data_IF_483633539008
#
_entry.id   IF_483633539008
#
_cell.length_a   1.000
_cell.length_b   1.000
_cell.length_c   1.000
_cell.angle_alpha   90.00
_cell.angle_beta   90.00
_cell.angle_gamma   90.00
#
_symmetry.space_group_name_H-M   'P 1'
#
loop_
_entity.id
_entity.type
_entity.pdbx_description
1 polymer ?
#
# COMPACT_ATOMS: atom_id res chain seq x y z
N UNK A 1 -5.87 16.00 -40.85
CA UNK A 1 -5.40 15.78 -39.56
C UNK A 1 -5.24 14.00 -38.83
N UNK A 2 -4.03 13.73 -38.79
CA UNK A 2 -3.97 12.29 -37.84
C UNK A 2 -4.34 12.61 -36.34
N UNK A 3 -4.75 11.55 -35.84
CA UNK A 3 -5.55 11.37 -34.10
C UNK A 3 -4.03 11.12 -33.79
N UNK A 4 -3.94 11.89 -32.45
CA UNK A 4 -2.08 11.64 -32.13
C UNK A 4 -2.52 10.18 -31.27
N UNK A 5 -1.96 8.93 -31.79
CA UNK A 5 -2.16 8.13 -31.11
C UNK A 5 -1.08 8.70 -29.84
N UNK A 6 -1.83 8.40 -28.91
CA UNK A 6 -1.60 8.33 -27.40
C UNK A 6 -0.61 7.09 -26.78
N UNK A 7 0.51 7.18 -27.00
CA UNK A 7 1.54 5.97 -26.79
C UNK A 7 1.87 5.90 -25.30
N UNK A 8 0.79 5.34 -24.67
CA UNK A 8 1.11 4.72 -23.47
C UNK A 8 2.07 3.95 -23.58
N UNK A 9 3.42 4.77 -23.23
CA UNK A 9 4.73 3.45 -22.36
C UNK A 9 3.97 3.15 -21.27
N UNK A 10 3.91 1.49 -21.61
CA UNK A 10 3.73 0.38 -20.20
C UNK A 10 4.60 0.90 -19.36
N UNK A 11 3.83 0.97 -18.09
CA UNK A 11 5.01 1.80 -17.04
C UNK A 11 5.81 0.51 -16.73
N UNK A 12 7.18 1.13 -16.82
CA UNK A 12 8.47 0.47 -16.28
C UNK A 12 8.30 -0.33 -15.09
N UNK A 13 8.52 -1.47 -15.55
CA UNK A 13 8.27 -2.64 -13.68
C UNK A 13 10.04 -3.28 -13.75
N UNK A 14 10.03 -2.72 -12.51
CA UNK A 14 11.62 -3.71 -12.16
C UNK A 14 11.29 -4.57 -10.70
N UNK A 15 11.99 -5.39 -10.43
CA UNK A 15 11.42 -6.10 -8.91
C UNK A 15 12.95 -6.04 -8.68
N UNK A 16 13.08 -5.43 -7.00
CA UNK A 16 13.97 -5.28 -5.86
C UNK A 16 13.93 -5.93 -4.88
N UNK A 17 14.20 -7.34 -5.03
CA UNK A 17 13.55 -8.46 -4.09
C UNK A 17 12.53 -8.60 -3.75
N UNK A 18 11.86 -8.30 -2.79
CA UNK A 18 10.29 -8.76 -2.19
C UNK A 18 10.00 -7.08 -2.43
N UNK A 19 10.06 -6.37 -3.42
CA UNK A 19 9.17 -5.38 -4.02
C UNK A 19 9.45 -5.14 -5.53
N UNK A 20 7.90 -5.25 -5.45
CA UNK A 20 8.15 -4.44 -7.43
C UNK A 20 8.14 -2.71 -7.36
N UNK A 21 8.63 -2.28 -8.40
CA UNK A 21 8.70 -0.88 -8.33
C UNK A 21 8.07 -0.79 -9.53
N UNK A 22 7.23 0.09 -9.68
CA UNK A 22 6.12 0.51 -11.20
C UNK A 22 6.30 2.53 -11.53
N UNK A 23 6.91 2.51 -12.37
CA UNK A 23 7.20 4.09 -13.05
C UNK A 23 6.02 4.28 -13.87
N UNK A 24 5.80 5.33 -14.23
CA UNK A 24 5.23 6.03 -15.43
C UNK A 24 5.97 6.74 -15.80
N UNK A 25 5.69 7.43 -16.99
CA UNK A 25 6.14 8.51 -17.64
C UNK A 25 5.96 10.03 -17.24
N UNK A 26 5.24 9.87 -16.41
CA UNK A 26 4.99 11.48 -15.60
C UNK A 26 5.89 11.35 -14.43
N UNK A 27 7.10 10.68 -14.35
CA UNK A 27 7.60 11.09 -13.15
C UNK A 27 7.42 10.44 -11.54
N UNK A 28 6.37 9.57 -12.09
CA UNK A 28 5.62 8.80 -10.68
C UNK A 28 6.35 7.64 -10.60
N UNK A 29 6.53 7.24 -9.66
CA UNK A 29 6.74 5.56 -9.73
C UNK A 29 5.68 5.32 -7.86
N UNK A 30 5.25 4.02 -8.16
CA UNK A 30 4.49 3.04 -6.98
C UNK A 30 5.57 1.69 -6.56
N UNK A 31 5.59 1.37 -5.37
CA UNK A 31 6.48 0.53 -4.90
C UNK A 31 5.69 -0.32 -4.29
N UNK A 32 5.49 -1.68 -4.39
CA UNK A 32 4.71 -2.17 -3.05
C UNK A 32 5.46 -3.44 -3.15
N UNK A 33 5.10 -4.12 -2.13
CA UNK A 33 5.82 -5.00 -1.29
C UNK A 33 5.31 -6.51 -2.40
N UNK A 34 6.00 -7.92 -2.50
CA UNK A 34 5.13 -8.81 -3.19
C UNK A 34 5.58 -10.34 -2.47
N UNK A 35 5.41 -10.94 -2.50
CA UNK A 35 5.17 -12.17 -1.37
C UNK A 35 4.79 -12.09 0.19
N UNK A 36 4.48 -13.26 0.53
CA UNK A 36 3.41 -13.85 1.80
C UNK A 36 3.76 -13.33 2.79
N UNK A 37 4.17 -11.69 3.23
CA UNK A 37 4.38 -11.25 4.06
C UNK A 37 3.09 -11.09 5.80
N UNK A 38 2.59 -12.29 5.12
CA UNK A 38 1.08 -12.57 6.59
C UNK A 38 -0.07 -11.42 6.14
N UNK A 39 -0.02 -11.44 4.67
CA UNK A 39 -1.31 -10.50 4.41
C UNK A 39 -0.76 -9.33 4.10
N UNK A 40 0.12 -8.72 4.73
CA UNK A 40 0.45 -6.85 5.10
C UNK A 40 0.70 -6.67 3.89
N UNK A 41 0.06 -5.93 3.16
CA UNK A 41 0.85 -4.71 2.04
C UNK A 41 1.07 -4.07 2.39
N UNK A 42 2.54 -3.64 1.67
CA UNK A 42 2.59 -2.21 2.31
C UNK A 42 3.07 -1.37 0.42
N UNK A 43 2.52 -0.28 0.36
CA UNK A 43 2.85 0.61 -0.86
C UNK A 43 3.16 1.97 -0.58
N UNK A 44 4.04 2.01 -1.22
CA UNK A 44 5.25 3.52 -1.26
C UNK A 44 4.80 4.27 -2.62
N UNK A 45 4.57 5.11 -2.70
CA UNK A 45 4.19 5.83 -3.85
C UNK A 45 5.49 7.66 -3.67
N UNK A 46 6.03 8.02 -4.65
CA UNK A 46 6.86 8.85 -4.74
C UNK A 46 6.99 9.62 -6.08
N UNK A 47 7.28 10.92 -6.37
CA UNK A 47 7.28 11.76 -7.61
C UNK A 47 9.18 11.53 -7.80
N UNK A 48 9.34 11.62 -8.68
CA UNK A 48 10.98 11.52 -8.91
C UNK A 48 11.15 12.61 -10.05
N UNK A 49 10.49 13.82 -9.65
CA UNK A 49 10.54 15.34 -10.33
C UNK A 49 10.95 15.94 -8.93
N UNK A 50 11.23 17.23 -9.40
CA UNK A 50 10.83 18.13 -8.22
C UNK A 50 9.75 18.32 -7.34
N UNK A 51 8.72 18.18 -7.38
CA UNK A 51 7.72 17.37 -6.55
C UNK A 51 8.30 16.36 -5.84
N UNK A 52 8.17 16.58 -3.84
CA UNK A 52 8.81 15.68 -3.12
C UNK A 52 7.41 14.65 -2.73
N UNK A 53 6.55 14.82 -3.06
CA UNK A 53 5.12 14.02 -2.59
C UNK A 53 5.23 12.34 -2.60
N UNK A 54 5.86 12.08 -1.02
CA UNK A 54 5.52 10.93 -0.50
C UNK A 54 4.65 10.84 -0.29
N UNK A 55 3.94 9.24 -0.81
CA UNK A 55 2.78 8.66 0.26
C UNK A 55 3.13 7.15 0.75
N UNK A 56 3.03 6.78 1.74
CA UNK A 56 2.72 5.47 2.60
C UNK A 56 1.59 4.65 2.92
N UNK A 57 1.28 3.85 2.30
CA UNK A 57 -0.04 3.13 2.66
C UNK A 57 0.34 1.44 2.92
N UNK A 58 -0.40 0.86 4.28
CA UNK A 58 -0.26 -0.04 4.67
C UNK A 58 -1.54 -0.75 4.69
N UNK A 59 -1.65 -1.64 3.90
CA UNK A 59 -3.23 -2.63 4.13
C UNK A 59 -2.80 -4.14 4.79
N UNK A 60 -3.93 -4.33 5.42
CA UNK A 60 -3.57 -5.80 5.76
C UNK A 60 -4.73 -6.28 5.17
N UNK A 61 -4.65 -7.51 4.26
CA UNK A 61 -5.70 -7.68 2.84
C UNK A 61 -5.47 -9.03 2.15
N UNK A 62 -4.33 -10.18 2.97
CA UNK A 62 -4.43 -11.27 2.24
C UNK A 62 -5.95 -12.01 2.26
N UNK A 63 -6.41 -13.22 1.52
CA UNK A 63 -7.18 -14.19 1.53
C UNK A 63 -7.26 -14.57 3.18
N UNK A 64 -6.30 -14.63 3.94
CA UNK A 64 -6.79 -14.87 4.87
C UNK A 64 -6.66 -13.59 6.13
N UNK A 65 -7.65 -13.71 7.01
CA UNK A 65 -7.93 -12.66 8.10
C UNK A 65 -6.92 -12.47 9.09
N UNK A 66 -5.82 -12.33 9.63
CA UNK A 66 -4.88 -12.80 10.61
C UNK A 66 -5.89 -11.74 11.64
N UNK A 67 -6.46 -10.85 11.87
CA UNK A 67 -7.27 -10.38 13.05
C UNK A 67 -8.05 -11.05 13.04
N UNK A 68 -8.92 -12.18 11.93
CA UNK A 68 -9.77 -12.89 12.88
C UNK A 68 -8.99 -14.23 13.65
N UNK A 69 -8.15 -14.05 13.76
CA UNK A 69 -6.87 -15.73 14.56
C UNK A 69 -6.88 -14.66 16.02
N UNK A 70 -6.78 -13.15 15.51
CA UNK A 70 -6.68 -12.24 17.18
C UNK A 70 -7.66 -12.64 17.81
N UNK A 71 -7.16 -13.10 18.93
CA UNK A 71 -8.39 -12.71 20.32
C UNK A 71 -8.72 -11.49 20.10
N UNK A 72 -9.82 -11.35 20.78
CA UNK A 72 -10.58 -10.24 20.89
C UNK A 72 -9.65 -9.11 21.92
N UNK A 73 -9.66 -7.67 21.63
CA UNK A 73 -8.66 -6.60 22.47
C UNK A 73 -10.03 -6.86 23.49
N UNK A 74 -9.43 -7.41 24.85
CA UNK A 74 -10.38 -7.01 25.84
C UNK A 74 -10.37 -5.78 25.97
N UNK A 75 -11.55 -5.48 26.67
CA UNK A 75 -11.86 -4.03 26.56
C UNK A 75 -11.14 -3.28 27.34
N UNK A 76 -9.96 -2.19 26.81
CA UNK A 76 -9.04 -1.45 27.64
C UNK A 76 -9.06 -0.01 27.45
N UNK A 77 -10.49 -0.03 27.58
CA UNK A 77 -10.94 1.83 27.98
C UNK A 77 -12.04 1.17 28.85
N UNK A 78 -11.78 0.38 30.17
CA UNK A 78 -13.08 0.87 31.03
C UNK A 78 -12.01 1.27 32.47
N UNK A 79 -11.01 2.45 32.39
CA UNK A 79 -10.13 3.31 33.41
C UNK A 79 -11.22 4.98 33.47
N UNK A 80 -12.19 4.77 34.17
CA UNK A 80 -13.52 5.87 34.43
C UNK A 80 -14.73 5.31 33.20
N UNK A 81 -15.21 5.01 33.52
CA UNK A 81 -16.48 5.70 34.01
C UNK A 81 -17.68 4.89 34.26
N UNK A 82 -18.68 5.14 35.58
CA UNK A 82 -19.25 4.43 36.11
C UNK A 82 -20.44 3.90 35.80
N UNK A 83 -20.81 2.61 36.33
CA UNK A 83 -21.94 1.60 35.53
C UNK A 83 -21.35 0.60 34.77
N UNK A 84 -21.11 -1.27 34.97
CA UNK A 84 -21.78 -1.77 34.71
C UNK A 84 -23.10 -2.44 35.84
N UNK A 85 -24.43 -3.05 34.77
CA UNK A 85 -25.33 -3.09 35.98
C UNK A 85 -25.03 -4.60 36.18
#
# INVERSE_FOLDING_TARGET
>A
MLPCSQAWSAPTQQRFKDWLVTCNNQNFCVTRNVGLHYGLVMTLSRSAGAVTDASLRIELGGTGNPVATLAPIAPRCCWMVNRCP
#
